data_IF_954002106928
#
_entry.id   IF_954002106928
#
_cell.length_a   1.000
_cell.length_b   1.000
_cell.length_c   1.000
_cell.angle_alpha   90.00
_cell.angle_beta   90.00
_cell.angle_gamma   90.00
#
_symmetry.space_group_name_H-M   'P 1'
#
loop_
_entity.id
_entity.type
_entity.pdbx_description
1 polymer ?
#
# COMPACT_ATOMS: atom_id res chain seq x y z
N UNK A 1 -4.77 25.11 29.20
CA UNK A 1 -4.17 24.04 27.92
C UNK A 1 -5.47 23.70 27.19
N UNK A 2 -5.39 24.68 25.89
CA UNK A 2 -6.51 24.50 24.87
C UNK A 2 -6.42 22.84 23.82
N UNK A 3 -7.08 22.33 24.06
CA UNK A 3 -7.75 21.22 23.50
C UNK A 3 -7.32 21.52 22.16
N UNK A 4 -6.17 21.46 21.09
CA UNK A 4 -6.42 21.28 19.92
C UNK A 4 -7.30 19.87 19.59
N UNK A 5 -8.31 20.61 18.62
CA UNK A 5 -9.41 19.24 18.21
C UNK A 5 -8.57 18.33 17.40
N UNK A 6 -9.07 16.56 17.71
CA UNK A 6 -7.99 15.73 17.32
C UNK A 6 -7.12 16.24 15.83
N UNK A 7 -6.53 15.92 14.87
CA UNK A 7 -6.39 15.95 13.55
C UNK A 7 -7.02 14.80 13.44
N UNK A 8 -8.26 14.25 12.73
CA UNK A 8 -8.76 13.64 12.07
C UNK A 8 -8.43 14.16 10.50
N UNK A 9 -7.82 12.90 9.58
CA UNK A 9 -7.66 12.98 8.03
C UNK A 9 -8.17 11.98 7.03
N UNK A 10 -8.94 11.78 6.06
CA UNK A 10 -8.57 11.29 5.14
C UNK A 10 -9.17 11.26 3.63
N UNK A 11 -8.72 10.39 3.28
CA UNK A 11 -9.15 10.70 1.28
C UNK A 11 -8.76 9.47 0.46
N UNK A 12 -8.61 9.34 -0.61
CA UNK A 12 -8.53 8.47 -1.94
C UNK A 12 -7.43 8.76 -2.76
N UNK A 13 -6.97 7.93 -3.03
CA UNK A 13 -6.14 8.06 -4.81
C UNK A 13 -6.20 7.12 -5.55
N UNK A 14 -6.30 7.21 -7.27
CA UNK A 14 -6.59 6.13 -7.71
C UNK A 14 -5.51 5.49 -8.22
N UNK A 15 -5.36 4.27 -8.21
CA UNK A 15 -3.96 3.72 -8.93
C UNK A 15 -4.46 3.26 -10.65
N UNK A 16 -3.57 3.52 -11.34
CA UNK A 16 -3.72 3.06 -12.42
C UNK A 16 -2.98 1.87 -12.83
N UNK A 17 -3.51 0.49 -13.29
CA UNK A 17 -2.58 -0.55 -13.55
C UNK A 17 -1.77 -0.38 -14.37
N UNK A 18 -0.10 -0.67 -14.44
CA UNK A 18 0.21 -0.52 -15.15
C UNK A 18 1.02 0.88 -15.67
N UNK A 19 0.31 1.55 -15.05
CA UNK A 19 1.34 3.22 -14.96
C UNK A 19 2.83 3.19 -14.15
N UNK A 20 3.38 2.52 -14.68
CA UNK A 20 5.09 2.52 -13.67
C UNK A 20 5.24 4.04 -13.99
N UNK A 21 5.26 4.78 -14.78
CA UNK A 21 6.06 5.76 -14.94
C UNK A 21 5.35 6.84 -13.56
N UNK A 22 3.81 7.04 -13.00
CA UNK A 22 3.20 7.48 -11.94
C UNK A 22 3.29 6.57 -10.52
N UNK A 23 3.96 5.59 -10.46
CA UNK A 23 4.29 4.52 -9.51
C UNK A 23 5.30 5.15 -8.14
N UNK A 24 4.02 4.81 -7.03
CA UNK A 24 4.55 5.23 -5.73
C UNK A 24 3.79 6.71 -5.84
N UNK A 25 3.31 7.33 -6.69
CA UNK A 25 3.01 8.81 -6.51
C UNK A 25 2.04 8.81 -5.19
N UNK A 26 0.52 8.04 -5.12
CA UNK A 26 0.15 7.80 -4.03
C UNK A 26 0.71 7.72 -2.76
N UNK A 27 1.50 6.70 -2.51
CA UNK A 27 2.23 6.13 -1.21
C UNK A 27 3.05 7.84 -0.63
N UNK A 28 3.67 8.48 -1.84
CA UNK A 28 4.45 9.74 -1.63
C UNK A 28 3.69 10.51 -1.06
N UNK A 29 2.67 10.66 -1.33
CA UNK A 29 1.45 12.20 -0.79
C UNK A 29 0.61 11.48 0.25
N UNK A 30 0.40 10.36 0.37
CA UNK A 30 0.25 9.70 2.23
C UNK A 30 1.70 10.45 2.86
N UNK A 31 2.47 9.49 2.33
CA UNK A 31 3.67 9.77 3.32
C UNK A 31 3.93 11.50 3.05
N UNK A 32 3.50 12.37 3.00
CA UNK A 32 3.50 13.88 2.86
C UNK A 32 2.52 14.39 3.54
N UNK A 33 1.39 13.74 3.73
CA UNK A 33 0.34 14.48 5.06
C UNK A 33 0.45 14.48 5.93
N UNK A 34 1.13 12.63 6.34
CA UNK A 34 1.42 12.19 7.82
C UNK A 34 2.40 13.04 8.36
N UNK A 35 3.79 13.52 7.12
CA UNK A 35 4.37 14.33 7.93
C UNK A 35 3.96 15.80 8.34
N UNK A 36 3.01 16.31 7.29
CA UNK A 36 2.86 17.59 7.71
C UNK A 36 1.59 17.63 8.87
N UNK A 37 0.81 16.17 9.13
CA UNK A 37 0.40 16.53 10.18
C UNK A 37 1.72 16.04 11.67
N UNK A 38 2.48 16.05 11.52
CA UNK A 38 3.42 15.45 12.44
C UNK A 38 3.04 14.30 13.31
N UNK A 39 2.61 13.33 12.13
CA UNK A 39 2.49 11.80 12.86
C UNK A 39 4.48 11.72 12.89
N UNK A 40 4.51 10.82 14.10
CA UNK A 40 6.07 10.21 14.05
C UNK A 40 6.56 9.79 12.90
N UNK A 41 7.93 9.49 13.17
CA UNK A 41 8.96 9.44 12.00
C UNK A 41 8.58 7.61 11.66
N UNK A 42 9.32 6.79 12.81
CA UNK A 42 8.79 5.49 12.96
C UNK A 42 6.97 5.18 12.07
N UNK A 43 6.44 6.01 12.72
CA UNK A 43 4.58 5.60 11.93
C UNK A 43 5.00 6.17 10.36
N UNK A 44 5.39 7.20 10.23
CA UNK A 44 5.36 7.51 8.50
C UNK A 44 6.11 6.67 7.79
N UNK A 45 7.61 6.37 8.21
CA UNK A 45 8.31 4.88 7.35
C UNK A 45 7.42 4.04 7.08
N UNK A 46 6.55 3.66 8.42
CA UNK A 46 6.05 2.08 8.55
C UNK A 46 5.08 2.55 6.99
N UNK A 47 3.80 3.74 7.79
CA UNK A 47 3.03 3.72 6.67
C UNK A 47 3.16 3.75 5.12
N UNK A 48 4.74 4.49 5.08
CA UNK A 48 4.93 4.98 3.74
C UNK A 48 5.30 3.66 3.26
N UNK A 49 6.07 2.24 3.59
CA UNK A 49 6.30 1.29 2.74
C UNK A 49 5.67 0.26 2.90
N UNK A 50 4.49 -0.05 3.58
CA UNK A 50 3.27 -0.36 3.75
C UNK A 50 2.26 0.20 1.97
N UNK A 51 2.30 1.28 2.18
CA UNK A 51 1.32 2.10 1.23
C UNK A 51 2.26 1.91 -0.25
N UNK A 52 2.84 1.95 -0.03
CA UNK A 52 4.07 1.79 -1.37
C UNK A 52 3.97 0.18 -1.81
N UNK A 53 4.18 -0.60 -1.22
CA UNK A 53 4.16 -2.08 -1.97
C UNK A 53 2.58 -2.67 -1.86
N UNK A 54 1.68 -1.63 -1.34
CA UNK A 54 0.51 -2.35 -1.74
C UNK A 54 -0.16 -1.44 -2.80
N UNK A 55 0.31 -0.17 -3.24
CA UNK A 55 -0.04 0.45 -4.65
C UNK A 55 0.95 -0.38 -5.72
N UNK A 56 2.39 -1.03 -5.68
CA UNK A 56 2.92 -1.17 -6.79
C UNK A 56 1.69 -2.42 -7.01
N UNK A 57 1.39 -3.62 -6.31
CA UNK A 57 0.57 -4.24 -6.47
C UNK A 57 -0.47 -4.12 -7.37
N UNK A 58 -0.71 -3.39 -6.86
CA UNK A 58 -2.41 -3.05 -7.84
C UNK A 58 -1.72 -2.32 -9.32
N UNK A 59 -0.57 -1.85 -9.40
CA UNK A 59 0.16 -1.53 -10.48
C UNK A 59 0.81 -2.71 -11.44
N UNK A 60 1.27 -3.68 -10.69
CA UNK A 60 1.91 -5.01 -11.39
C UNK A 60 0.68 -6.39 -11.58
N UNK A 61 -0.16 -5.79 -10.86
CA UNK A 61 -1.19 -7.30 -11.53
C UNK A 61 -2.66 -6.84 -11.64
N UNK A 62 -3.08 -5.42 -11.52
CA UNK A 62 -4.35 -5.20 -11.83
C UNK A 62 -4.30 -4.08 -12.78
N UNK A 63 -5.81 -3.92 -13.47
CA UNK A 63 -5.80 -2.97 -14.45
C UNK A 63 -6.46 -1.40 -13.59
N UNK A 64 -6.87 -1.29 -12.83
CA UNK A 64 -6.86 -0.47 -11.19
C UNK A 64 -7.15 -0.75 -10.30
N UNK A 65 -7.10 0.61 -9.13
CA UNK A 65 -7.78 0.10 -7.79
C UNK A 65 -7.26 1.45 -6.98
N UNK A 66 -7.72 1.84 -6.14
CA UNK A 66 -7.51 2.62 -5.00
C UNK A 66 -6.95 2.39 -3.64
N UNK A 67 -6.43 3.73 -3.36
CA UNK A 67 -5.79 3.55 -1.56
C UNK A 67 -6.60 4.58 -1.09
N UNK A 68 -7.55 4.45 -0.09
CA UNK A 68 -8.05 4.87 1.13
C UNK A 68 -7.16 5.24 2.01
N UNK A 69 -7.45 6.54 2.84
CA UNK A 69 -6.39 6.42 4.15
C UNK A 69 -7.54 7.54 5.37
N UNK A 70 -7.47 6.89 6.43
CA UNK A 70 -7.48 7.25 7.53
C UNK A 70 -7.10 7.51 8.65
N UNK A 71 -6.69 8.90 9.23
CA UNK A 71 -5.72 9.17 9.97
C UNK A 71 -6.67 9.77 11.27
N UNK A 72 -6.04 8.96 12.38
CA UNK A 72 -7.19 9.21 13.71
C UNK A 72 -5.67 9.13 14.82
N UNK A 73 -5.75 9.84 15.76
CA UNK A 73 -4.79 9.63 17.04
C UNK A 73 -4.69 8.55 17.68
N UNK A 74 -5.65 7.69 17.45
CA UNK A 74 -5.64 5.89 17.47
C UNK A 74 -5.10 5.08 16.73
N UNK A 75 -5.04 5.59 15.39
CA UNK A 75 -4.58 4.46 14.54
C UNK A 75 -4.94 5.36 12.85
N UNK A 76 -3.64 4.87 11.80
CA UNK A 76 -3.31 4.80 10.53
C UNK A 76 -3.72 3.77 9.57
N UNK A 77 -5.00 3.78 9.00
CA UNK A 77 -5.71 2.77 8.47
C UNK A 77 -5.36 3.13 7.15
N UNK A 78 -5.05 1.84 5.94
CA UNK A 78 -4.84 1.85 4.83
C UNK A 78 -5.79 1.23 3.87
N UNK A 79 -6.14 1.52 2.99
CA UNK A 79 -7.25 0.50 2.28
C UNK A 79 -6.43 0.60 1.25
N UNK A 80 -6.67 -0.93 0.46
CA UNK A 80 -6.18 -0.91 -0.84
C UNK A 80 -7.67 -1.45 -1.64
N UNK A 81 -8.17 -1.49 -2.55
CA UNK A 81 -9.22 -2.68 -3.58
C UNK A 81 -8.73 -2.09 -4.56
N UNK A 82 -8.76 -3.26 -5.15
CA UNK A 82 -8.57 -3.39 -6.94
C UNK A 82 -9.59 -4.08 -7.76
N UNK A 83 -9.25 -3.57 -8.78
CA UNK A 83 -10.02 -5.05 -10.01
C UNK A 83 -9.48 -6.03 -10.34
N UNK A 84 -8.64 -6.41 -10.23
CA UNK A 84 -7.86 -7.47 -10.52
C UNK A 84 -8.16 -9.26 -10.67
N UNK A 85 -7.57 -9.60 -10.77
CA UNK A 85 -8.12 -12.13 -11.13
C UNK A 85 -7.99 -11.99 -9.58
N UNK A 86 -7.62 -11.23 -8.44
CA UNK A 86 -6.91 -11.80 -7.08
C UNK A 86 -6.34 -12.73 -7.33
N UNK A 87 -5.64 -13.29 -5.58
CA UNK A 87 -4.77 -13.89 -5.27
C UNK A 87 -4.97 -15.59 -5.37
N UNK A 88 -4.75 -16.56 -6.23
CA UNK A 88 -4.83 -17.89 -6.01
C UNK A 88 -4.96 -18.75 -4.81
N UNK A 89 -3.37 -18.09 -4.16
CA UNK A 89 -2.59 -18.84 -3.20
C UNK A 89 -2.06 -17.78 -2.53
N UNK A 90 -3.17 -17.19 -1.38
CA UNK A 90 -2.09 -16.28 -0.83
C UNK A 90 -0.95 -16.48 0.11
N UNK A 91 -1.42 -17.97 0.80
CA UNK A 91 0.20 -18.19 1.80
C UNK A 91 1.25 -18.16 1.03
N UNK A 92 1.18 -18.40 -0.35
CA UNK A 92 2.35 -18.56 -1.34
C UNK A 92 2.90 -17.48 -2.02
N UNK A 93 2.18 -16.34 -1.97
CA UNK A 93 2.04 -14.88 -1.96
C UNK A 93 2.49 -14.17 -0.96
N UNK A 94 2.53 -15.46 0.49
CA UNK A 94 3.19 -14.10 1.55
C UNK A 94 4.30 -14.76 1.78
N UNK A 95 4.93 -15.64 0.76
CA UNK A 95 6.40 -15.84 1.03
C UNK A 95 7.29 -14.94 0.15
N UNK A 96 8.04 -14.82 0.75
CA UNK A 96 9.78 -13.66 0.38
C UNK A 96 10.06 -14.95 -0.63
N UNK A 97 10.23 -13.37 -1.60
CA UNK A 97 10.94 -14.12 -2.87
C UNK A 97 9.76 -15.02 -3.77
N UNK A 98 8.84 -15.24 -3.54
CA UNK A 98 7.94 -16.25 -4.62
C UNK A 98 6.78 -14.44 -5.02
N UNK A 99 7.14 -14.74 -6.38
CA UNK A 99 6.19 -13.87 -7.13
C UNK A 99 5.71 -13.83 -8.39
N UNK A 100 4.62 -13.77 -8.97
CA UNK A 100 4.15 -14.40 -10.13
C UNK A 100 4.36 -13.13 -11.75
N UNK A 101 4.82 -12.05 -11.30
CA UNK A 101 5.51 -11.10 -11.63
C UNK A 101 6.37 -11.51 -13.48
N UNK A 102 5.95 -10.67 -14.53
CA UNK A 102 6.51 -10.81 -15.80
C UNK A 102 8.10 -10.70 -15.84
N UNK A 103 8.92 -11.12 -16.76
CA UNK A 103 10.14 -10.35 -16.15
C UNK A 103 10.10 -9.45 -16.70
N UNK A 104 9.81 -8.79 -17.60
CA UNK A 104 9.62 -7.24 -17.83
C UNK A 104 9.82 -6.02 -16.52
N UNK A 105 8.58 -6.80 -15.84
CA UNK A 105 8.57 -5.91 -14.37
C UNK A 105 9.56 -6.44 -13.41
N UNK A 106 10.52 -7.60 -13.65
CA UNK A 106 11.18 -7.54 -12.91
C UNK A 106 12.53 -6.83 -13.37
N UNK A 107 12.60 -6.88 -14.42
CA UNK A 107 13.73 -6.06 -14.92
C UNK A 107 13.52 -4.23 -14.75
N UNK A 108 12.76 -3.90 -14.41
CA UNK A 108 12.20 -2.93 -14.05
C UNK A 108 12.54 -2.58 -12.39
N UNK A 109 12.85 -3.68 -11.78
CA UNK A 109 13.31 -3.50 -10.44
C UNK A 109 12.34 -3.75 -9.35
N UNK A 110 10.91 -4.64 -10.13
CA UNK A 110 9.25 -4.20 -9.58
C UNK A 110 9.41 -6.09 -8.85
N UNK A 111 8.75 -6.58 -8.31
CA UNK A 111 8.07 -7.97 -8.47
C UNK A 111 8.77 -8.75 -7.72
N UNK A 112 9.96 -8.19 -6.78
CA UNK A 112 10.67 -9.22 -6.33
C UNK A 112 9.62 -9.74 -4.98
N UNK A 113 8.67 -10.46 -5.35
CA UNK A 113 7.99 -11.00 -4.05
C UNK A 113 8.73 -10.84 -2.73
N UNK A 114 8.22 -9.56 -2.27
CA UNK A 114 8.62 -8.91 -1.42
C UNK A 114 7.58 -7.98 -0.49
N UNK A 115 6.31 -7.72 -1.67
CA UNK A 115 5.34 -6.74 -1.31
C UNK A 115 4.10 -6.85 -0.63
N UNK A 116 3.86 -8.21 0.04
CA UNK A 116 2.83 -8.39 0.83
C UNK A 116 3.60 -8.88 2.19
N UNK A 117 4.88 -9.81 1.79
CA UNK A 117 5.89 -9.43 3.40
C UNK A 117 5.95 -8.36 3.88
N UNK A 118 6.68 -6.93 2.63
CA UNK A 118 6.65 -6.17 3.62
C UNK A 118 5.52 -5.32 3.91
N UNK A 119 4.56 -5.47 3.31
CA UNK A 119 3.16 -4.68 4.11
C UNK A 119 3.19 -5.23 5.84
N UNK A 120 2.91 -6.63 6.11
CA UNK A 120 2.65 -7.15 7.07
C UNK A 120 4.01 -7.04 8.15
N UNK A 121 5.52 -6.66 7.67
CA UNK A 121 6.43 -6.35 8.22
C UNK A 121 6.23 -4.93 8.96
N UNK A 122 5.56 -4.30 8.23
CA UNK A 122 5.36 -2.96 8.85
C UNK A 122 3.92 -2.26 9.29
N UNK A 123 3.02 -3.01 9.46
CA UNK A 123 1.56 -2.90 10.06
C UNK A 123 1.85 -3.92 11.34
N UNK A 124 0.65 -3.22 11.98
CA UNK A 124 0.16 -3.82 13.66
C UNK A 124 -0.72 -4.96 13.19
N UNK A 125 -1.55 -4.78 12.19
CA UNK A 125 -2.67 -5.67 11.74
C UNK A 125 -2.55 -5.34 10.15
N UNK A 126 -2.74 -7.03 9.39
CA UNK A 126 -3.21 -7.03 8.08
C UNK A 126 -4.15 -8.17 7.48
N UNK A 127 -5.00 -7.68 7.20
CA UNK A 127 -6.16 -8.03 6.78
C UNK A 127 -6.15 -8.28 4.87
N UNK A 128 -6.38 -9.47 4.36
CA UNK A 128 -6.57 -9.55 2.58
C UNK A 128 -7.44 -10.17 2.28
N UNK A 129 -8.67 -9.92 2.14
CA UNK A 129 -9.75 -10.18 0.99
C UNK A 129 -9.27 -10.51 -0.12
N UNK A 130 -9.34 -11.56 -0.63
CA UNK A 130 -9.23 -11.72 -2.14
C UNK A 130 -9.87 -13.43 -2.55
N UNK A 131 -10.80 -13.12 -4.29
CA UNK A 131 -11.42 -14.19 -4.14
C UNK A 131 -10.68 -14.46 -5.86
N UNK A 132 -10.36 -15.42 -5.94
CA UNK A 132 -9.91 -15.68 -7.33
C UNK A 132 -10.70 -15.84 -8.31
N UNK A 133 -10.59 -15.21 -9.62
CA UNK A 133 -11.29 -15.24 -10.80
C UNK A 133 -11.42 -16.91 -11.41
#
# INVERSE_FOLDING_TARGET
>A
MQDKPPKIAGGVFFITGKDFANAGVASCELKSILEKMGVDHGLVRRAAIAAFEAEMNVAIYTPAGMMRYKITPDYIKIVVEDVGPGIENLDLAMTEGYSTAPDYIRELGFGSGMGLPNIKKNTDELKILSIPG
#
